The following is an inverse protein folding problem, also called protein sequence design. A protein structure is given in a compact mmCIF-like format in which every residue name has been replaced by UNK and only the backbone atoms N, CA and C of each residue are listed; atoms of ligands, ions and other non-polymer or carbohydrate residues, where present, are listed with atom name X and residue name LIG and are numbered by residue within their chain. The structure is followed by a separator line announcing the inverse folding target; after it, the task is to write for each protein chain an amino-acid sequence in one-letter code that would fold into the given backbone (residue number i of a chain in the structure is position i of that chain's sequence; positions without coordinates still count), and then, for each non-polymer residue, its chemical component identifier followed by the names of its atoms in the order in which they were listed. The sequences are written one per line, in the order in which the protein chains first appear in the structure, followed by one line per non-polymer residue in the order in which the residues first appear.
data_IF_000214109240
#
_entry.id   IF_000214109240
#
_cell.length_a   1.000
_cell.length_b   1.000
_cell.length_c   1.000
_cell.angle_alpha   90.00
_cell.angle_beta   90.00
_cell.angle_gamma   90.00
#
_symmetry.space_group_name_H-M   'P 1'
#
loop_
_entity.id
_entity.type
_entity.pdbx_description
1 polymer ?
#
# COMPACT_ATOMS: atom_id res chain seq x y z
N UNK A 1 4.57 -21.49 -13.50
CA UNK A 1 3.35 -20.34 -13.33
C UNK A 1 3.80 -19.47 -11.88
N UNK A 2 4.91 -19.67 -11.05
CA UNK A 2 5.34 -19.22 -10.28
C UNK A 2 5.92 -17.83 -11.10
N UNK A 3 6.93 -17.88 -12.03
CA UNK A 3 7.83 -17.42 -12.27
C UNK A 3 6.75 -15.97 -13.46
N UNK A 4 6.00 -16.59 -13.81
CA UNK A 4 5.00 -15.30 -14.45
C UNK A 4 4.53 -14.77 -13.72
N UNK A 5 4.31 -15.48 -12.45
CA UNK A 5 3.68 -14.23 -11.33
C UNK A 5 4.18 -13.31 -11.29
N UNK A 6 5.55 -13.63 -10.70
CA UNK A 6 6.38 -12.83 -10.46
C UNK A 6 7.34 -11.61 -10.96
N UNK A 7 7.17 -11.88 -12.48
CA UNK A 7 7.23 -11.09 -13.93
C UNK A 7 6.39 -10.24 -13.50
N UNK A 8 5.21 -10.44 -13.29
CA UNK A 8 3.53 -9.75 -13.50
C UNK A 8 3.98 -8.87 -12.26
N UNK A 9 4.56 -9.04 -10.82
CA UNK A 9 4.84 -8.19 -10.08
C UNK A 9 5.85 -7.16 -10.53
N UNK A 10 6.81 -7.33 -11.16
CA UNK A 10 8.17 -7.20 -11.60
C UNK A 10 8.05 -5.76 -12.47
N UNK A 11 7.49 -6.01 -13.06
CA UNK A 11 6.99 -5.41 -14.17
C UNK A 11 5.77 -4.13 -13.23
N UNK A 12 4.79 -4.86 -12.47
CA UNK A 12 3.86 -3.46 -12.18
C UNK A 12 4.70 -2.52 -11.01
N UNK A 13 6.09 -3.18 -10.15
CA UNK A 13 6.24 -2.29 -9.56
C UNK A 13 7.70 -1.33 -10.27
N UNK A 14 8.17 -1.17 -11.36
CA UNK A 14 8.81 -0.48 -12.55
C UNK A 14 8.16 0.57 -13.05
N UNK A 15 6.98 0.17 -13.40
CA UNK A 15 6.10 1.12 -14.19
C UNK A 15 5.00 1.96 -13.59
N UNK A 16 4.73 1.50 -12.49
CA UNK A 16 3.87 2.46 -11.40
C UNK A 16 2.65 2.36 -11.61
N UNK A 17 1.39 2.59 -10.97
CA UNK A 17 -0.10 2.50 -10.98
C UNK A 17 -0.30 2.96 -12.29
N UNK A 18 0.00 4.02 -12.84
CA UNK A 18 -0.35 5.00 -13.55
C UNK A 18 -0.73 4.00 -15.22
N UNK A 19 0.36 2.80 -15.03
CA UNK A 19 0.45 2.40 -16.54
C UNK A 19 0.42 1.13 -16.28
N UNK A 20 -0.04 0.53 -15.45
CA UNK A 20 -0.50 -0.58 -15.06
C UNK A 20 -1.48 -1.31 -15.58
N UNK A 21 -3.05 -0.23 -16.21
CA UNK A 21 -4.20 -0.61 -16.36
C UNK A 21 -3.81 -0.30 -18.42
N UNK A 22 -3.19 0.43 -18.57
CA UNK A 22 -2.56 0.14 -20.31
C UNK A 22 -2.04 -1.16 -19.95
N UNK A 23 -0.96 -1.56 -19.31
CA UNK A 23 -0.02 -2.94 -19.39
C UNK A 23 -0.97 -4.15 -19.58
N UNK A 24 -1.97 -3.89 -18.12
CA UNK A 24 -3.29 -4.88 -18.38
C UNK A 24 -3.56 -5.13 -19.74
N UNK A 25 -4.07 -4.22 -20.21
CA UNK A 25 -4.92 -4.19 -21.78
C UNK A 25 -3.62 -4.13 -22.60
N UNK A 26 -2.63 -4.01 -22.77
CA UNK A 26 -1.77 -4.08 -23.79
C UNK A 26 -1.46 -5.82 -23.70
N UNK A 27 -1.24 -6.39 -22.48
CA UNK A 27 -1.37 -7.91 -22.94
C UNK A 27 -2.29 -8.57 -23.13
N UNK A 28 -3.55 -8.33 -22.06
CA UNK A 28 -4.86 -9.11 -22.60
C UNK A 28 -5.55 -8.92 -24.23
N UNK A 29 -5.15 -8.07 -24.69
CA UNK A 29 -5.87 -7.85 -26.09
C UNK A 29 -4.74 -8.96 -26.92
N UNK A 30 -3.45 -9.43 -26.75
CA UNK A 30 -2.75 -9.88 -27.87
C UNK A 30 -3.08 -11.42 -27.19
N UNK A 31 -3.17 -11.60 -25.97
CA UNK A 31 -3.78 -13.04 -25.19
C UNK A 31 -5.26 -13.14 -26.08
N UNK A 32 -6.01 -12.73 -26.07
CA UNK A 32 -7.33 -12.86 -26.79
C UNK A 32 -7.07 -13.40 -28.17
N UNK A 33 -6.63 -12.31 -28.55
CA UNK A 33 -5.90 -13.16 -30.42
C UNK A 33 -5.02 -14.20 -30.51
N UNK A 34 -4.13 -14.29 -29.78
CA UNK A 34 -3.31 -15.65 -29.93
C UNK A 34 -4.11 -16.56 -29.38
N UNK A 35 -5.21 -16.22 -28.33
CA UNK A 35 -6.01 -17.68 -28.15
C UNK A 35 -7.48 -17.86 -29.25
N UNK A 36 -7.70 -17.29 -30.23
CA UNK A 36 -8.46 -17.06 -31.68
C UNK A 36 -7.20 -17.80 -32.63
N UNK A 37 -6.45 -17.40 -32.83
CA UNK A 37 -5.88 -17.68 -33.50
C UNK A 37 -4.57 -18.80 -33.70
N UNK A 38 -4.42 -19.45 -32.52
CA UNK A 38 -3.44 -20.38 -32.12
C UNK A 38 -4.05 -22.15 -32.20
N UNK A 39 -4.40 -22.59 -33.19
CA UNK A 39 -4.78 -23.76 -33.12
C UNK A 39 -4.12 -25.57 -32.30
N UNK A 40 -3.02 -24.45 -31.65
CA UNK A 40 -1.83 -26.12 -31.73
C UNK A 40 -2.10 -26.26 -29.79
N UNK A 41 -1.12 -27.42 -29.21
CA UNK A 41 -1.50 -27.82 -28.08
C UNK A 41 -1.13 -27.14 -26.82
N UNK A 42 -0.55 -26.06 -27.29
CA UNK A 42 0.52 -25.45 -26.27
C UNK A 42 -0.22 -24.16 -25.57
N UNK A 43 -1.27 -24.01 -26.03
CA UNK A 43 -2.72 -22.19 -25.62
C UNK A 43 -2.92 -23.03 -24.34
N UNK A 44 -2.64 -23.82 -23.63
CA UNK A 44 -3.29 -24.12 -22.24
C UNK A 44 -2.09 -23.35 -21.61
N UNK A 45 -1.07 -23.86 -21.50
CA UNK A 45 0.13 -23.25 -21.10
C UNK A 45 0.50 -21.49 -21.10
N UNK A 46 0.16 -21.29 -22.55
CA UNK A 46 0.52 -20.01 -22.90
C UNK A 46 -0.36 -18.85 -22.32
N UNK A 47 -1.67 -19.32 -22.00
CA UNK A 47 -2.83 -18.36 -21.19
C UNK A 47 -3.06 -18.15 -20.08
N UNK A 48 -2.40 -19.97 -19.23
CA UNK A 48 -2.09 -19.86 -18.09
C UNK A 48 -0.95 -18.54 -18.20
N UNK A 49 0.09 -18.99 -18.91
CA UNK A 49 1.10 -17.94 -18.36
C UNK A 49 0.81 -16.43 -18.62
N UNK A 50 0.22 -15.95 -19.49
CA UNK A 50 -0.21 -15.43 -19.67
C UNK A 50 -1.67 -14.43 -18.25
N UNK A 51 -2.51 -15.50 -17.86
CA UNK A 51 -3.41 -15.01 -17.09
C UNK A 51 -2.60 -15.01 -15.42
N UNK A 52 -1.46 -15.61 -15.36
CA UNK A 52 -0.44 -15.72 -13.97
C UNK A 52 0.14 -14.13 -14.23
N UNK A 53 0.43 -13.76 -15.20
CA UNK A 53 1.23 -12.07 -15.21
C UNK A 53 0.12 -10.77 -14.83
N UNK A 54 -0.67 -11.42 -15.52
CA UNK A 54 -2.28 -10.17 -15.32
C UNK A 54 -2.53 -10.42 -13.81
N UNK A 55 -2.54 -11.81 -13.39
CA UNK A 55 -3.04 -11.60 -11.92
C UNK A 55 -1.75 -10.94 -10.58
N UNK A 56 -0.22 -10.99 -11.14
CA UNK A 56 0.67 -10.61 -10.75
C UNK A 56 0.33 -9.00 -10.27
N UNK A 57 -0.03 -8.45 -11.98
CA UNK A 57 -0.30 -7.12 -11.84
C UNK A 57 -1.43 -6.62 -11.35
N UNK A 58 -2.72 -7.13 -11.26
CA UNK A 58 -3.45 -7.04 -10.36
C UNK A 58 -3.45 -7.26 -8.77
N UNK A 59 -2.89 -7.91 -8.39
CA UNK A 59 -2.43 -8.09 -7.21
C UNK A 59 -1.62 -6.91 -6.38
N UNK A 60 -0.23 -6.77 -7.35
CA UNK A 60 0.43 -5.17 -7.07
C UNK A 60 -0.40 -3.86 -6.91
N UNK A 61 -1.68 -3.51 -7.78
CA UNK A 61 -2.07 -2.78 -8.10
C UNK A 61 -3.02 -2.27 -6.85
N UNK A 62 -3.74 -3.33 -6.26
CA UNK A 62 -4.94 -3.69 -5.65
C UNK A 62 -4.05 -3.37 -3.97
N UNK A 63 -2.57 -4.20 -3.70
CA UNK A 63 -1.95 -3.60 -2.64
C UNK A 63 -1.80 -2.17 -2.36
N UNK A 64 -1.13 -1.90 -3.48
CA UNK A 64 -0.38 -0.61 -3.81
C UNK A 64 -1.54 0.32 -3.19
N UNK A 65 -2.76 0.19 -3.99
CA UNK A 65 -4.07 1.46 -3.37
C UNK A 65 -4.39 1.35 -2.13
N UNK A 66 -4.48 0.19 -2.03
CA UNK A 66 -5.05 -0.14 -0.37
C UNK A 66 -3.95 0.52 0.95
N UNK A 67 -2.46 0.16 0.50
CA UNK A 67 -1.56 0.10 1.53
C UNK A 67 -0.42 1.65 1.36
N UNK A 68 0.11 1.99 0.04
CA UNK A 68 0.81 3.04 -0.32
C UNK A 68 -0.11 4.09 -0.38
N UNK A 69 -0.82 4.14 -1.44
CA UNK A 69 -1.34 5.79 -1.96
C UNK A 69 -2.17 6.19 -0.72
N UNK A 70 -2.54 5.90 -0.08
CA UNK A 70 -2.87 6.35 1.63
C UNK A 70 -1.46 6.87 2.85
N UNK A 71 -0.69 6.67 2.38
CA UNK A 71 0.85 6.90 3.08
C UNK A 71 1.40 8.27 2.21
N UNK A 72 0.92 7.99 1.06
CA UNK A 72 1.78 8.90 0.69
C UNK A 72 1.07 10.26 0.05
N UNK A 73 -0.30 10.20 0.23
CA UNK A 73 -0.86 11.84 0.94
C UNK A 73 -0.79 12.13 1.89
N UNK A 74 -0.14 11.43 2.81
CA UNK A 74 0.43 12.45 4.35
C UNK A 74 1.78 13.07 4.11
N UNK A 75 2.52 12.56 2.94
CA UNK A 75 3.91 12.59 3.06
C UNK A 75 4.06 14.43 3.08
N UNK A 76 5.08 14.98 3.60
CA UNK A 76 4.67 16.91 3.68
C UNK A 76 3.78 17.60 4.11
N UNK A 77 2.38 16.81 4.57
CA UNK A 77 1.41 17.29 5.31
C UNK A 77 1.72 17.37 7.02
N UNK A 78 1.21 18.68 6.98
CA UNK A 78 0.93 18.36 8.60
C UNK A 78 -0.57 18.09 8.95
N UNK A 79 -0.97 17.51 10.01
CA UNK A 79 -2.33 17.03 10.29
C UNK A 79 -2.65 16.64 11.78
N UNK A 80 -4.02 16.65 12.40
CA UNK A 80 -4.24 16.00 13.67
C UNK A 80 -4.38 14.56 13.26
N UNK A 81 -4.08 14.20 14.55
CA UNK A 81 -3.67 12.64 14.63
C UNK A 81 -4.77 12.54 15.29
N UNK A 82 -5.60 11.26 15.92
CA UNK A 82 -6.01 10.85 16.77
C UNK A 82 -6.16 9.16 16.80
N UNK A 83 -5.27 9.00 18.17
CA UNK A 83 -5.34 7.56 18.47
C UNK A 83 -5.06 6.67 19.49
N UNK A 84 -5.31 5.54 19.62
CA UNK A 84 -5.06 5.00 21.06
C UNK A 84 -3.43 4.63 21.19
N UNK A 85 -2.53 4.11 22.28
CA UNK A 85 -1.64 4.46 22.57
C UNK A 85 -1.99 2.74 22.58
N UNK A 86 -0.63 1.90 21.69
CA UNK A 86 -0.65 0.18 21.94
C UNK A 86 0.31 -0.20 22.49
N UNK A 87 1.62 0.40 22.42
CA UNK A 87 3.04 -0.03 23.26
C UNK A 87 3.37 1.18 23.41
N UNK A 88 4.50 0.73 24.56
CA UNK A 88 6.11 1.76 24.79
C UNK A 88 7.02 0.89 24.99
N UNK A 89 7.69 1.25 24.39
CA UNK A 89 8.95 0.68 24.30
C UNK A 89 9.96 1.30 24.61
N UNK A 90 11.25 1.09 25.50
CA UNK A 90 12.15 1.36 26.04
C UNK A 90 13.26 1.58 24.87
N UNK A 91 14.12 2.93 25.13
CA UNK A 91 15.46 2.70 23.82
C UNK A 91 16.39 3.06 25.02
N UNK A 92 17.77 2.98 24.04
CA UNK A 92 19.06 3.40 24.99
C UNK A 92 19.08 4.96 25.16
N UNK A 93 18.35 5.73 24.34
CA UNK A 93 17.81 7.23 24.41
C UNK A 93 16.32 7.44 24.31
N UNK A 94 15.10 7.79 25.15
CA UNK A 94 14.31 7.88 25.10
C UNK A 94 13.48 6.51 25.34
N UNK A 95 12.23 6.76 24.36
CA UNK A 95 11.04 6.06 24.21
C UNK A 95 10.46 5.94 23.23
N UNK A 96 10.17 4.74 22.82
CA UNK A 96 8.91 4.56 21.36
C UNK A 96 7.74 4.08 21.84
N UNK A 97 7.08 5.11 21.34
CA UNK A 97 5.56 4.64 21.51
C UNK A 97 4.88 4.74 19.92
N UNK A 98 4.17 3.32 20.40
CA UNK A 98 3.37 3.13 19.12
C UNK A 98 1.75 3.21 18.98
N UNK A 99 1.36 4.00 18.12
CA UNK A 99 0.21 4.88 18.26
C UNK A 99 -0.83 3.63 17.40
N UNK A 100 -1.82 3.28 17.36
CA UNK A 100 -2.82 2.88 16.33
C UNK A 100 -4.09 4.23 16.16
N UNK A 101 -3.45 4.76 14.64
CA UNK A 101 -4.57 5.93 14.78
C UNK A 101 -5.97 5.30 14.50
N UNK A 102 -7.04 6.11 14.61
CA UNK A 102 -8.60 6.01 14.45
C UNK A 102 -8.99 7.13 13.68
N UNK A 103 -7.73 8.30 13.14
CA UNK A 103 -8.48 9.37 12.36
C UNK A 103 -7.34 9.84 12.39
N UNK A 104 -7.10 10.56 10.76
CA UNK A 104 -6.33 12.00 10.79
C UNK A 104 -6.53 13.24 10.18
N UNK A 105 -6.54 13.75 10.43
CA UNK A 105 -6.92 15.05 9.77
C UNK A 105 -6.23 16.36 9.10
N UNK A 106 -5.92 16.08 7.75
CA UNK A 106 -5.09 16.82 7.20
C UNK A 106 -5.39 18.35 6.89
N UNK A 107 -4.29 19.19 7.30
CA UNK A 107 -4.75 20.58 7.91
C UNK A 107 -5.31 21.05 6.43
N UNK A 108 -4.04 20.78 5.01
CA UNK A 108 -4.20 21.29 4.24
C UNK A 108 -5.09 20.87 2.46
N UNK A 109 -5.82 19.73 2.95
CA UNK A 109 -6.03 18.87 1.72
C UNK A 109 -7.49 19.06 1.79
N UNK A 110 -8.21 18.95 0.83
CA UNK A 110 -9.70 18.82 0.34
C UNK A 110 -10.35 17.88 0.77
N UNK A 111 -9.41 16.50 1.39
CA UNK A 111 -9.59 15.51 2.03
C UNK A 111 -9.41 15.55 3.33
N UNK A 112 -10.47 15.37 4.16
CA UNK A 112 -10.76 15.81 5.20
C UNK A 112 -10.08 14.75 6.59
N UNK A 113 -10.39 13.63 5.94
CA UNK A 113 -9.94 12.32 6.99
C UNK A 113 -9.52 11.25 5.85
N UNK A 114 -8.56 10.80 6.43
CA UNK A 114 -7.61 9.22 5.93
C UNK A 114 -8.23 8.31 6.64
N UNK A 115 -9.53 7.49 5.97
CA UNK A 115 -9.99 7.04 7.17
C UNK A 115 -9.21 5.43 7.15
N UNK A 116 -8.03 5.30 8.03
CA UNK A 116 -7.39 4.14 8.04
C UNK A 116 -6.46 4.31 9.50
N UNK A 117 -6.13 2.90 9.61
CA UNK A 117 -5.69 2.61 11.13
C UNK A 117 -4.11 2.66 10.94
N UNK A 118 -3.78 3.89 10.50
CA UNK A 118 -1.76 3.31 10.51
C UNK A 118 -1.27 3.14 12.19
N UNK A 119 -0.25 2.18 11.96
CA UNK A 119 0.63 2.15 13.04
C UNK A 119 1.50 3.44 13.07
N UNK A 120 1.40 4.54 13.82
CA UNK A 120 2.69 5.19 13.99
C UNK A 120 3.46 4.92 15.49
N UNK A 121 5.12 5.11 14.77
CA UNK A 121 6.27 5.14 15.59
C UNK A 121 6.69 6.49 16.38
N UNK A 122 6.07 7.14 17.34
CA UNK A 122 6.98 8.19 17.80
C UNK A 122 7.81 8.01 18.89
N UNK A 123 9.08 8.35 18.44
CA UNK A 123 10.34 8.88 19.59
C UNK A 123 10.20 10.00 20.53
N UNK A 124 9.92 9.83 21.42
CA UNK A 124 10.20 11.02 22.33
C UNK A 124 11.47 10.78 23.64
N UNK A 125 12.48 11.77 24.01
CA UNK A 125 13.69 11.46 24.63
C UNK A 125 13.34 11.67 26.10
N UNK A 126 11.34 11.92 26.46
CA UNK A 126 11.18 12.23 28.02
C UNK A 126 9.93 10.90 27.88
N UNK A 127 9.66 10.70 29.41
CA UNK A 127 8.79 9.99 29.15
C UNK A 127 6.90 10.46 29.28
N UNK A 128 6.02 10.09 28.16
CA UNK A 128 5.17 11.30 27.90
C UNK A 128 4.25 10.59 29.22
N UNK A 129 4.29 9.79 30.00
CA UNK A 129 3.36 9.13 30.68
C UNK A 129 1.84 9.18 30.10
N UNK A 130 1.75 8.42 29.00
CA UNK A 130 0.76 7.83 28.63
C UNK A 130 0.35 6.69 28.82
N UNK A 131 -0.83 6.15 29.54
CA UNK A 131 -1.27 5.06 29.73
C UNK A 131 -1.35 4.44 28.22
N UNK A 132 -1.66 2.81 28.55
CA UNK A 132 -2.05 1.99 27.35
C UNK A 132 -3.61 1.86 27.01
N UNK A 133 -3.46 2.32 25.78
CA UNK A 133 -5.01 2.83 25.21
C UNK A 133 -5.91 3.77 25.28
N UNK A 134 -4.60 4.70 26.33
CA UNK A 134 -5.54 6.17 25.95
C UNK A 134 -5.61 6.71 25.09
N UNK A 135 -6.58 7.20 24.49
CA UNK A 135 -7.11 8.05 23.87
C UNK A 135 -6.38 9.36 23.61
N UNK A 136 -5.48 9.51 22.90
CA UNK A 136 -4.68 10.55 22.27
C UNK A 136 -4.83 11.51 20.96
N UNK A 137 -4.77 12.70 21.21
CA UNK A 137 -5.02 13.97 20.21
C UNK A 137 -3.71 14.52 19.95
N UNK A 138 -2.72 14.61 19.11
CA UNK A 138 -1.65 15.37 18.49
C UNK A 138 -1.24 15.76 17.53
N UNK A 139 -0.79 16.83 16.88
CA UNK A 139 -0.54 17.25 15.99
C UNK A 139 0.72 16.61 15.45
N UNK A 140 0.85 15.97 13.88
CA UNK A 140 2.29 15.44 13.25
C UNK A 140 2.17 15.87 11.90
N UNK A 141 3.83 16.31 11.65
CA UNK A 141 4.12 16.38 10.27
C UNK A 141 4.93 15.31 9.63
N UNK A 142 4.38 14.89 8.75
CA UNK A 142 4.52 13.26 8.36
C UNK A 142 5.74 13.91 7.25
#
# INVERSE_FOLDING_TARGET
MGLCYMLGLLVAMITGIGFTLIILAGISVPAILLSIFYRKENKTALLAGLLSVCAGVLWYSVFYYFNVTPVEVLNNETGVVSGSLTETTAADKGYYYYFETNDIQLSNSSVKSVPQRLKLRIRSDSDLCIDQYQKVKFTAEF
#
